data_IF_323842963544
#
_entry.id   IF_323842963544
#
_cell.length_a   1.000
_cell.length_b   1.000
_cell.length_c   1.000
_cell.angle_alpha   90.00
_cell.angle_beta   90.00
_cell.angle_gamma   90.00
#
_symmetry.space_group_name_H-M   'P 1'
#
loop_
_entity.id
_entity.type
_entity.pdbx_description
1 polymer ?
#
# COMPACT_ATOMS: atom_id res chain seq x y z
N UNK A 1 -8.06 2.71 -27.00
CA UNK A 1 -7.95 1.37 -25.89
C UNK A 1 -9.23 0.27 -26.34
N UNK A 2 -8.69 -1.12 -26.65
CA UNK A 2 -8.84 -2.28 -27.31
C UNK A 2 -10.41 -2.48 -26.14
N UNK A 3 -11.01 -3.11 -26.90
CA UNK A 3 -12.78 -3.68 -25.70
C UNK A 3 -12.17 -3.94 -24.41
N UNK A 4 -10.70 -5.12 -24.42
CA UNK A 4 -10.97 -5.71 -23.53
C UNK A 4 -10.20 -4.52 -22.51
N UNK A 5 -8.92 -3.77 -22.71
CA UNK A 5 -8.98 -2.60 -22.09
C UNK A 5 -10.05 -1.67 -21.55
N UNK A 6 -10.61 -1.64 -22.01
CA UNK A 6 -11.73 -0.47 -21.48
C UNK A 6 -12.80 -1.19 -20.46
N UNK A 7 -13.08 -2.66 -20.41
CA UNK A 7 -13.71 -3.28 -19.51
C UNK A 7 -12.71 -3.47 -18.50
N UNK A 8 -11.26 -3.47 -18.68
CA UNK A 8 -10.45 -3.63 -17.32
C UNK A 8 -10.42 -2.34 -16.27
N UNK A 9 -10.27 -1.19 -17.34
CA UNK A 9 -10.66 0.29 -16.97
C UNK A 9 -11.75 0.23 -16.38
N UNK A 10 -13.26 0.25 -16.64
CA UNK A 10 -14.10 0.19 -16.34
C UNK A 10 -14.47 -0.82 -15.10
N UNK A 11 -13.99 -1.50 -14.74
CA UNK A 11 -13.74 -2.96 -13.66
C UNK A 11 -13.13 -1.97 -12.42
N UNK A 12 -11.60 -1.38 -12.66
CA UNK A 12 -10.52 -0.87 -11.48
C UNK A 12 -11.46 0.67 -11.30
N UNK A 13 -12.08 1.47 -12.00
CA UNK A 13 -12.74 1.96 -11.61
C UNK A 13 -14.17 1.96 -10.58
N UNK A 14 -14.82 0.11 -10.78
CA UNK A 14 -15.90 0.46 -9.87
C UNK A 14 -15.74 -0.57 -8.77
N UNK A 15 -14.26 -1.01 -8.72
CA UNK A 15 -13.53 -2.06 -7.77
C UNK A 15 -12.27 -1.60 -7.30
N UNK A 16 -11.88 0.09 -6.92
CA UNK A 16 -10.35 0.58 -6.62
C UNK A 16 -9.72 -0.42 -5.19
N UNK A 17 -8.58 0.21 -5.49
CA UNK A 17 -7.58 -0.80 -4.27
C UNK A 17 -8.36 -0.74 -3.06
N UNK A 18 -8.22 -1.84 -2.32
CA UNK A 18 -7.71 -1.53 -1.31
C UNK A 18 -6.78 -1.12 -0.35
N UNK A 19 -5.98 -0.52 0.51
CA UNK A 19 -5.19 -0.26 1.09
C UNK A 19 -4.48 -1.17 2.27
N UNK A 20 -3.64 -1.49 2.27
CA UNK A 20 -3.05 -2.16 3.51
C UNK A 20 -2.15 -1.52 4.59
N UNK A 21 -1.70 -1.88 5.11
CA UNK A 21 -1.18 -0.93 6.23
C UNK A 21 -0.20 -2.36 6.83
N UNK A 22 0.82 -2.40 6.77
CA UNK A 22 1.70 -3.82 7.82
C UNK A 22 2.31 -3.23 8.83
N UNK A 23 2.36 -4.44 9.83
CA UNK A 23 2.87 -3.94 10.87
C UNK A 23 3.47 -5.30 11.60
N UNK A 24 4.40 -5.49 12.33
CA UNK A 24 4.23 -6.33 13.34
C UNK A 24 4.11 -6.44 14.78
N UNK A 25 3.63 -7.29 15.40
CA UNK A 25 2.34 -7.76 16.73
C UNK A 25 2.96 -6.53 17.27
N UNK A 26 3.67 -6.24 17.86
CA UNK A 26 3.87 -5.09 19.14
C UNK A 26 3.72 -3.58 18.28
N UNK A 27 3.56 -3.31 17.03
CA UNK A 27 2.91 -2.32 16.44
C UNK A 27 1.65 -2.16 16.18
N UNK A 28 0.89 -3.65 15.85
CA UNK A 28 -0.92 -4.14 15.84
C UNK A 28 -1.16 -3.14 17.02
N UNK A 29 -0.69 -4.11 18.18
CA UNK A 29 -1.12 -4.21 19.33
C UNK A 29 -1.03 -2.80 20.07
N UNK A 30 -0.40 -1.55 20.05
CA UNK A 30 -0.01 -0.45 19.94
C UNK A 30 -1.07 0.60 19.00
N UNK A 31 -1.53 0.25 17.65
CA UNK A 31 -2.20 0.73 17.06
C UNK A 31 -3.85 0.46 17.15
N UNK A 32 -3.89 -1.14 18.22
CA UNK A 32 -4.80 -1.48 18.84
C UNK A 32 -5.63 -1.15 19.83
N UNK A 33 -4.44 -0.50 20.83
CA UNK A 33 -4.56 0.15 22.30
C UNK A 33 -4.80 1.77 21.77
N UNK A 34 -4.49 2.44 20.88
CA UNK A 34 -4.76 3.98 20.47
C UNK A 34 -6.10 3.99 19.69
N UNK A 35 -6.43 2.74 19.07
CA UNK A 35 -7.94 3.43 18.11
C UNK A 35 -7.17 3.75 17.02
N UNK A 36 -5.76 3.96 16.56
CA UNK A 36 -5.55 4.72 15.17
C UNK A 36 -3.75 3.87 14.70
N UNK A 37 -3.28 3.94 14.14
CA UNK A 37 -2.57 4.04 12.80
C UNK A 37 -1.82 5.46 12.79
N UNK A 38 -0.25 5.55 13.03
CA UNK A 38 0.04 6.60 13.44
C UNK A 38 1.44 7.13 12.12
N UNK A 39 1.81 7.92 11.70
CA UNK A 39 2.95 8.41 10.84
C UNK A 39 4.02 8.40 11.96
N UNK A 40 5.20 7.78 11.45
CA UNK A 40 6.44 7.86 11.92
C UNK A 40 6.66 8.98 13.11
N UNK A 41 6.77 10.24 12.36
CA UNK A 41 6.76 11.24 13.51
C UNK A 41 5.84 11.39 14.45
N UNK A 42 4.61 11.24 14.22
CA UNK A 42 3.76 11.45 15.03
C UNK A 42 4.02 10.46 16.16
N UNK A 43 3.92 8.81 15.80
CA UNK A 43 4.90 8.20 16.65
C UNK A 43 5.89 8.28 17.44
N UNK A 44 6.86 8.77 16.59
CA UNK A 44 8.23 9.52 17.76
C UNK A 44 7.57 10.39 18.75
N UNK A 45 6.50 10.98 18.40
CA UNK A 45 6.20 12.18 19.64
C UNK A 45 5.31 11.75 20.67
N UNK A 46 4.95 11.13 20.36
CA UNK A 46 4.16 10.20 21.24
C UNK A 46 4.82 8.61 22.22
N UNK A 47 6.40 8.87 21.30
CA UNK A 47 6.96 7.90 22.56
C UNK A 47 6.51 6.62 22.19
N UNK A 48 6.56 6.54 21.26
CA UNK A 48 5.55 5.08 20.37
C UNK A 48 7.20 4.37 20.05
N UNK A 49 6.74 2.88 19.91
CA UNK A 49 8.13 2.00 19.50
C UNK A 49 8.05 2.20 18.09
N UNK A 50 9.20 2.78 17.28
CA UNK A 50 9.62 2.68 16.18
C UNK A 50 10.38 1.71 15.41
N UNK A 51 10.74 1.71 14.35
CA UNK A 51 11.45 0.64 13.26
C UNK A 51 12.90 1.53 13.45
N UNK A 52 14.20 1.65 13.25
CA UNK A 52 14.62 2.24 13.24
C UNK A 52 15.09 2.63 11.71
N UNK A 53 14.37 1.71 10.98
CA UNK A 53 15.28 2.05 9.47
C UNK A 53 14.35 2.46 8.30
N UNK A 54 12.97 2.67 8.54
CA UNK A 54 12.24 3.09 7.83
C UNK A 54 12.31 4.83 7.59
N UNK A 55 12.98 5.56 6.90
CA UNK A 55 13.28 7.05 6.57
C UNK A 55 13.02 6.89 5.23
N UNK A 56 12.18 8.00 4.74
CA UNK A 56 11.62 8.10 3.45
C UNK A 56 12.60 9.06 2.77
N UNK A 57 13.41 8.65 2.34
CA UNK A 57 14.71 9.83 1.81
C UNK A 57 14.08 10.75 0.55
N UNK A 58 13.30 9.98 -0.35
CA UNK A 58 12.89 10.64 -1.52
C UNK A 58 11.50 11.29 -0.99
N UNK A 59 10.23 11.20 -0.59
CA UNK A 59 9.47 11.52 -0.53
C UNK A 59 9.50 12.93 1.21
N UNK A 60 10.77 12.45 1.97
CA UNK A 60 11.09 13.58 3.07
C UNK A 60 11.13 14.87 2.44
N UNK A 61 12.24 15.18 1.39
CA UNK A 61 12.37 17.01 1.44
C UNK A 61 10.93 17.58 0.49
N UNK A 62 10.38 16.07 -0.67
CA UNK A 62 9.31 16.58 -1.58
C UNK A 62 8.33 16.87 -0.97
N UNK A 63 7.47 16.03 0.30
CA UNK A 63 6.18 15.86 0.82
C UNK A 63 5.83 15.21 2.45
N UNK A 64 7.28 16.02 3.02
CA UNK A 64 7.18 15.24 4.25
C UNK A 64 6.93 14.16 4.58
N UNK A 65 7.65 13.16 3.64
CA UNK A 65 7.39 11.94 3.90
C UNK A 65 7.22 11.15 5.17
N UNK A 66 7.89 11.69 6.59
CA UNK A 66 8.20 11.54 7.85
C UNK A 66 6.55 11.82 8.78
N UNK A 67 5.93 12.63 8.01
CA UNK A 67 4.42 12.98 8.32
C UNK A 67 3.54 12.25 7.69
N UNK A 68 3.81 11.09 6.76
CA UNK A 68 2.82 10.05 6.31
C UNK A 68 2.50 9.28 7.14
N UNK A 69 1.47 8.60 6.58
CA UNK A 69 1.22 6.73 6.79
C UNK A 69 1.41 6.02 5.55
N UNK A 70 1.84 4.93 5.23
CA UNK A 70 2.40 4.03 4.02
C UNK A 70 1.31 3.17 4.03
N UNK A 71 0.62 3.42 2.82
CA UNK A 71 -0.10 2.39 2.67
C UNK A 71 0.06 1.35 1.19
N UNK A 72 0.46 0.09 1.10
CA UNK A 72 0.31 -0.31 -0.14
C UNK A 72 -1.38 -0.58 -0.94
N UNK A 73 -1.32 -0.43 -2.09
CA UNK A 73 -2.40 -0.47 -3.02
C UNK A 73 -2.78 -1.82 -3.77
N UNK A 74 -3.64 -2.14 -3.38
CA UNK A 74 -4.28 -3.68 -4.05
C UNK A 74 -3.61 -4.87 -3.28
N UNK A 75 -2.52 -4.83 -2.72
CA UNK A 75 -1.67 -6.43 -2.19
C UNK A 75 -1.94 -6.02 -0.57
N UNK A 76 -2.77 -6.89 -0.29
CA UNK A 76 -3.13 -7.18 1.33
C UNK A 76 -1.91 -7.52 2.22
N UNK A 77 -1.13 -8.40 1.47
CA UNK A 77 0.27 -9.39 1.99
C UNK A 77 1.36 -8.98 1.35
N UNK A 78 2.50 -8.55 1.71
CA UNK A 78 4.12 -8.47 1.46
C UNK A 78 5.06 -9.38 1.82
N UNK A 79 5.88 -8.79 1.52
CA UNK A 79 7.24 -9.51 2.51
C UNK A 79 6.99 -9.52 4.17
N UNK A 80 7.17 -10.59 4.40
CA UNK A 80 7.26 -10.60 6.01
C UNK A 80 8.04 -9.46 6.65
N UNK A 81 8.97 -8.73 5.87
CA UNK A 81 10.20 -7.77 6.33
C UNK A 81 9.50 -6.12 6.83
N UNK A 82 7.95 -6.40 6.10
CA UNK A 82 6.71 -5.16 6.32
C UNK A 82 6.10 -5.30 7.29
N UNK A 83 6.35 -6.36 8.23
CA UNK A 83 5.19 -6.59 9.13
C UNK A 83 4.05 -7.95 8.66
N UNK A 84 4.11 -8.88 9.78
CA UNK A 84 3.50 -10.23 9.41
C UNK A 84 1.46 -9.92 9.72
N UNK A 85 1.72 -9.22 10.12
CA UNK A 85 -0.08 -8.14 10.13
C UNK A 85 -0.37 -7.51 8.87
N UNK A 86 -1.70 -7.64 8.75
CA UNK A 86 -2.03 -6.19 7.93
C UNK A 86 -3.34 -5.73 7.91
N UNK A 87 -3.57 -4.68 8.11
CA UNK A 87 -4.69 -3.43 8.67
C UNK A 87 -5.36 -2.75 7.18
N UNK A 88 -6.43 -3.73 6.67
CA UNK A 88 -7.11 -3.62 5.44
C UNK A 88 -8.27 -2.25 5.62
N UNK A 89 -8.24 -1.11 5.12
CA UNK A 89 -8.66 -0.15 4.34
C UNK A 89 -9.53 0.03 3.38
N UNK A 90 -10.55 0.59 2.97
CA UNK A 90 -11.26 1.05 2.26
C UNK A 90 -10.92 1.89 1.24
N UNK A 91 -10.78 2.29 -0.29
CA UNK A 91 -10.54 3.57 -0.48
C UNK A 91 -11.31 4.72 -0.18
N UNK A 92 -12.16 4.65 0.74
CA UNK A 92 -12.70 5.64 1.07
C UNK A 92 -12.37 6.29 2.25
N UNK A 93 -11.30 5.35 2.97
CA UNK A 93 -10.71 5.35 4.15
C UNK A 93 -9.75 7.36 3.73
N UNK A 94 -9.65 7.28 2.59
CA UNK A 94 -8.05 8.31 2.12
C UNK A 94 -8.76 10.09 2.49
N UNK A 95 -8.39 10.54 3.55
CA UNK A 95 -8.09 12.18 3.13
C UNK A 95 -8.30 12.80 1.83
N UNK A 96 -8.61 13.91 1.49
CA UNK A 96 -8.45 14.89 0.55
C UNK A 96 -7.14 15.08 -0.22
N UNK A 97 -6.39 14.94 1.06
CA UNK A 97 -5.14 15.53 0.76
C UNK A 97 -4.10 14.01 0.75
N UNK A 98 -4.67 13.36 0.53
CA UNK A 98 -3.91 11.67 0.07
C UNK A 98 -3.10 11.69 -1.13
N UNK A 99 -2.27 11.12 -1.18
CA UNK A 99 -1.42 11.04 -2.65
C UNK A 99 -0.80 9.53 -2.97
N UNK A 100 -0.52 9.18 -4.07
CA UNK A 100 -0.19 8.35 -4.29
C UNK A 100 1.13 8.18 -4.96
N UNK A 101 1.86 7.21 -5.09
CA UNK A 101 3.11 6.72 -5.71
C UNK A 101 3.14 5.56 -7.01
N UNK A 102 3.31 5.45 -7.98
CA UNK A 102 3.40 4.47 -8.73
C UNK A 102 4.65 3.31 -7.94
N UNK A 103 5.51 3.83 -7.12
CA UNK A 103 6.78 2.86 -6.64
C UNK A 103 6.73 3.35 -5.05
N UNK A 104 6.87 2.71 -4.47
CA UNK A 104 7.68 2.91 -2.90
C UNK A 104 9.26 3.88 -3.50
N UNK A 105 9.66 4.82 -2.83
CA UNK A 105 11.00 5.22 -2.81
C UNK A 105 11.97 4.21 -2.64
N UNK A 106 11.63 3.11 -2.03
CA UNK A 106 12.81 1.67 -2.19
C UNK A 106 12.79 0.94 -3.75
N UNK A 107 11.49 1.05 -4.00
CA UNK A 107 11.39 0.69 -5.03
C UNK A 107 12.16 1.36 -6.05
N UNK A 108 11.99 2.60 -6.44
CA UNK A 108 11.99 3.15 -7.19
C UNK A 108 13.91 3.72 -6.89
N UNK A 109 14.40 3.64 -5.91
CA UNK A 109 16.03 3.60 -5.77
C UNK A 109 16.64 2.45 -6.08
N UNK A 110 16.39 1.41 -5.90
CA UNK A 110 16.81 -0.75 -6.37
C UNK A 110 16.69 -0.26 -7.60
N UNK A 111 15.32 0.16 -8.74
CA UNK A 111 15.23 0.00 -9.97
C UNK A 111 16.17 0.71 -10.63
N UNK A 112 16.80 1.75 -10.42
CA UNK A 112 17.51 3.50 -10.97
C UNK A 112 18.68 2.64 -10.46
N UNK A 113 19.34 2.45 -8.94
CA UNK A 113 21.00 2.30 -8.70
C UNK A 113 21.30 0.66 -8.29
N UNK A 114 20.55 -0.36 -9.18
CA UNK A 114 20.71 -1.75 -9.35
C UNK A 114 20.82 -1.89 -7.97
N UNK A 115 21.15 -0.96 -6.64
CA UNK A 115 21.82 -1.37 -5.42
C UNK A 115 20.88 -0.88 -4.26
N UNK A 116 20.79 -1.61 -2.92
CA UNK A 116 20.14 -1.10 -2.03
C UNK A 116 20.15 0.72 -1.46
N UNK A 117 19.31 0.98 -0.99
CA UNK A 117 19.09 2.71 -1.12
C UNK A 117 20.22 3.01 0.61
N UNK A 118 20.94 3.74 -0.17
CA UNK A 118 22.30 3.93 1.03
C UNK A 118 21.35 5.50 1.60
N UNK A 119 20.73 5.24 2.84
CA UNK A 119 19.76 6.31 3.39
C UNK A 119 20.89 7.48 3.98
N UNK A 120 22.29 7.28 3.33
CA UNK A 120 23.50 8.10 4.56
C UNK A 120 23.22 9.18 3.34
N UNK A 121 23.52 8.91 2.03
CA UNK A 121 23.80 9.49 0.83
C UNK A 121 22.44 11.03 0.96
N UNK A 122 23.21 11.82 0.71
CA UNK A 122 22.22 13.01 -0.28
C UNK A 122 21.26 12.50 -1.37
N UNK A 123 19.99 12.31 -1.38
CA UNK A 123 19.36 12.58 -2.89
C UNK A 123 19.66 13.97 -3.91
N UNK A 124 19.81 13.57 -5.39
CA UNK A 124 20.16 14.74 -6.33
C UNK A 124 18.36 15.30 -6.63
N UNK A 125 18.79 16.29 -6.92
CA UNK A 125 17.49 17.01 -7.82
C UNK A 125 17.31 16.42 -8.81
N UNK A 126 17.70 15.71 -9.67
CA UNK A 126 17.15 14.90 -10.27
C UNK A 126 16.74 13.57 -10.76
N UNK A 127 16.82 12.93 -9.17
CA UNK A 127 16.32 12.06 -8.58
C UNK A 127 14.80 12.53 -8.40
N UNK A 128 14.81 13.40 -7.14
CA UNK A 128 13.78 14.29 -6.92
C UNK A 128 12.57 14.50 -7.76
N UNK A 129 13.31 15.32 -8.87
CA UNK A 129 12.09 15.62 -9.73
C UNK A 129 11.84 14.21 -10.68
N UNK A 130 12.41 13.74 -10.75
CA UNK A 130 12.52 11.92 -11.68
C UNK A 130 10.87 11.59 -10.65
N UNK A 131 11.56 11.13 -9.34
CA UNK A 131 10.61 11.12 -8.29
C UNK A 131 8.93 11.97 -8.52
N UNK A 132 8.96 12.94 -8.83
CA UNK A 132 8.11 13.92 -8.20
C UNK A 132 6.75 13.14 -9.28
N UNK A 133 7.09 13.46 -10.51
CA UNK A 133 6.68 12.83 -11.94
C UNK A 133 5.70 11.31 -11.70
N UNK A 134 5.92 10.58 -10.30
CA UNK A 134 5.75 9.75 -10.22
C UNK A 134 4.25 9.32 -8.80
N UNK A 135 3.99 11.20 -8.47
CA UNK A 135 3.38 11.55 -7.63
C UNK A 135 1.49 11.47 -8.18
N UNK A 136 0.81 11.26 -7.92
CA UNK A 136 -0.55 11.10 -8.31
C UNK A 136 -1.71 11.48 -6.94
N UNK A 137 -2.41 12.36 -7.46
CA UNK A 137 -3.30 13.06 -6.39
C UNK A 137 -4.49 11.47 -6.12
N UNK A 138 -5.17 11.91 -5.06
CA UNK A 138 -6.41 10.88 -4.77
C UNK A 138 -7.10 11.23 -5.98
N UNK A 139 -7.75 12.17 -6.16
CA UNK A 139 -9.05 12.07 -7.00
C UNK A 139 -8.82 11.33 -8.70
N UNK A 140 -6.88 11.66 -8.94
CA UNK A 140 -6.97 10.88 -10.72
C UNK A 140 -6.37 9.44 -10.03
N UNK A 141 -6.09 9.27 -8.86
CA UNK A 141 -5.02 7.87 -8.73
C UNK A 141 -6.21 6.51 -9.26
N UNK A 142 -7.32 6.48 -9.25
CA UNK A 142 -7.75 5.05 -9.61
C UNK A 142 -8.00 5.38 -11.19
N UNK A 143 -7.81 6.45 -12.10
CA UNK A 143 -8.02 6.52 -13.17
C UNK A 143 -6.49 6.32 -13.85
N UNK A 144 -5.46 6.47 -13.16
CA UNK A 144 -4.23 6.73 -13.33
C UNK A 144 -3.65 4.73 -12.92
N UNK A 145 -4.30 4.26 -12.02
CA UNK A 145 -3.59 2.97 -12.16
C UNK A 145 -4.45 1.90 -12.89
N UNK A 146 -5.72 2.43 -13.63
CA UNK A 146 -6.25 2.06 -14.54
C UNK A 146 -5.07 1.53 -15.69
N UNK A 147 -4.89 2.88 -16.06
CA UNK A 147 -3.51 3.28 -17.13
C UNK A 147 -2.66 2.69 -16.87
N UNK A 148 -1.90 2.75 -15.82
CA UNK A 148 -0.72 2.08 -15.74
C UNK A 148 -1.12 0.51 -15.54
N UNK A 149 -1.64 -0.11 -15.29
CA UNK A 149 -1.76 -1.77 -15.53
C UNK A 149 -2.03 -2.26 -16.56
N UNK A 150 -3.25 -1.09 -17.24
CA UNK A 150 -3.09 -1.86 -18.84
C UNK A 150 -1.73 -0.86 -19.59
N UNK A 151 -0.91 -0.16 -19.33
CA UNK A 151 0.30 0.00 -20.02
C UNK A 151 1.39 -0.88 -19.46
N UNK A 152 1.58 -1.55 -18.55
CA UNK A 152 2.10 -2.80 -17.71
C UNK A 152 1.80 -4.07 -19.12
N UNK A 153 0.49 -4.48 -19.28
CA UNK A 153 -0.28 -5.71 -19.80
C UNK A 153 0.49 -5.44 -21.24
N UNK A 154 0.61 -4.06 -21.73
CA UNK A 154 0.87 -3.88 -22.95
C UNK A 154 2.20 -4.01 -23.53
N UNK A 155 3.16 -4.12 -22.36
CA UNK A 155 4.75 -4.72 -22.28
C UNK A 155 5.53 -6.24 -22.21
N UNK A 156 3.90 -6.83 -22.32
CA UNK A 156 3.99 -8.13 -22.37
C UNK A 156 4.00 -8.56 -23.70
N UNK A 157 3.89 -9.82 -23.94
CA UNK A 157 4.01 -10.71 -25.40
C UNK A 157 2.06 -10.75 -25.21
N UNK A 158 2.16 -10.73 -26.71
CA UNK A 158 0.41 -11.04 -27.23
C UNK A 158 -0.09 -11.70 -26.41
N UNK A 159 0.33 -13.26 -26.39
CA UNK A 159 -0.39 -14.24 -26.00
C UNK A 159 -0.45 -14.20 -24.36
N UNK A 160 0.59 -13.34 -23.97
CA UNK A 160 0.57 -13.54 -22.11
C UNK A 160 0.17 -12.27 -21.58
N UNK A 161 -0.50 -11.49 -22.56
CA UNK A 161 -0.89 -10.33 -22.81
C UNK A 161 -2.78 -10.36 -21.90
N UNK A 162 -3.11 -11.07 -23.27
CA UNK A 162 -4.59 -11.62 -23.81
C UNK A 162 -4.98 -12.86 -22.24
N UNK A 163 -3.72 -13.78 -22.32
CA UNK A 163 -4.05 -14.74 -20.65
C UNK A 163 -4.22 -14.10 -19.41
N UNK A 164 -3.24 -12.82 -19.43
CA UNK A 164 -3.16 -12.36 -18.05
C UNK A 164 -4.65 -11.15 -18.42
N UNK A 165 -4.95 -10.64 -19.20
CA UNK A 165 -6.12 -9.93 -18.91
C UNK A 165 -7.62 -10.84 -18.52
N UNK A 166 -7.45 -11.90 -19.16
CA UNK A 166 -8.50 -13.14 -19.17
C UNK A 166 -8.57 -13.34 -17.38
N UNK A 167 -7.06 -13.34 -17.09
CA UNK A 167 -6.88 -13.94 -15.77
C UNK A 167 -7.79 -12.95 -14.46
N UNK A 168 -7.78 -10.95 -14.99
CA UNK A 168 -7.75 -10.55 -14.39
C UNK A 168 -9.28 -10.06 -14.37
N UNK A 169 -9.67 -10.56 -15.43
CA UNK A 169 -11.38 -10.04 -15.81
C UNK A 169 -11.97 -10.98 -15.19
N UNK A 170 -11.79 -12.47 -15.27
CA UNK A 170 -11.84 -13.57 -14.73
C UNK A 170 -12.01 -13.42 -13.09
N UNK A 171 -11.34 -12.55 -12.48
CA UNK A 171 -11.68 -12.34 -10.80
C UNK A 171 -13.10 -12.28 -10.57
N UNK A 172 -13.14 -13.27 -9.23
CA UNK A 172 -14.61 -13.41 -8.68
C UNK A 172 -14.67 -12.48 -7.45
N UNK A 173 -13.75 -11.63 -6.85
CA UNK A 173 -13.92 -10.71 -6.20
C UNK A 173 -12.69 -9.35 -6.54
N UNK A 174 -12.74 -8.50 -5.96
CA UNK A 174 -12.31 -7.37 -5.72
C UNK A 174 -10.55 -7.51 -5.25
N UNK A 175 -10.71 -8.34 -4.20
CA UNK A 175 -9.48 -9.01 -3.46
C UNK A 175 -8.77 -10.04 -4.47
N UNK A 176 -9.41 -10.50 -4.94
CA UNK A 176 -8.87 -11.80 -6.15
C UNK A 176 -8.05 -11.15 -7.35
N UNK A 177 -8.63 -10.41 -7.45
CA UNK A 177 -8.11 -9.09 -9.01
C UNK A 177 -6.79 -8.26 -8.44
N UNK A 178 -6.62 -7.43 -7.53
CA UNK A 178 -5.79 -7.20 -6.59
C UNK A 178 -4.39 -7.91 -6.31
N UNK A 179 -4.90 -9.15 -5.46
CA UNK A 179 -3.86 -10.25 -5.38
C UNK A 179 -3.00 -10.57 -6.68
N UNK A 180 -3.91 -10.78 -7.41
CA UNK A 180 -3.66 -11.38 -8.85
C UNK A 180 -2.51 -10.17 -9.62
N UNK A 181 -2.76 -9.17 -9.05
CA UNK A 181 -1.73 -7.53 -9.88
C UNK A 181 -0.35 -7.79 -9.79
N UNK A 182 -0.83 -8.25 -7.94
CA UNK A 182 0.35 -8.30 -7.03
C UNK A 182 1.04 -9.31 -7.63
N UNK A 183 0.60 -10.47 -7.81
CA UNK A 183 1.30 -11.67 -7.64
C UNK A 183 1.74 -11.67 -9.26
N UNK A 184 1.37 -11.10 -9.90
CA UNK A 184 2.29 -11.08 -11.72
C UNK A 184 2.82 -9.47 -12.08
N UNK A 185 3.18 -9.03 -10.68
CA UNK A 185 3.77 -7.64 -10.54
C UNK A 185 3.38 -6.96 -11.66
N UNK A 186 2.21 -6.55 -11.84
CA UNK A 186 1.51 -5.93 -12.67
C UNK A 186 1.58 -4.07 -12.17
N UNK A 187 2.04 -4.18 -10.93
CA UNK A 187 1.85 -2.55 -10.35
C UNK A 187 1.95 -2.50 -9.30
N UNK A 188 3.28 -1.88 -8.25
CA UNK A 188 2.98 -1.61 -6.96
C UNK A 188 2.92 -0.32 -6.47
N UNK A 189 1.60 -0.08 -6.50
CA UNK A 189 1.01 1.59 -5.94
C UNK A 189 1.46 1.68 -4.48
N UNK A 190 1.75 2.57 -3.64
CA UNK A 190 2.00 3.21 -2.55
C UNK A 190 0.94 4.36 -2.63
N UNK A 191 0.05 4.97 -1.34
CA UNK A 191 -0.55 6.07 -0.95
C UNK A 191 0.15 6.44 0.69
N UNK A 192 -0.18 7.75 0.55
CA UNK A 192 1.02 8.02 1.46
C UNK A 192 -0.76 9.24 2.64
N UNK A 193 -1.30 8.86 3.70
CA UNK A 193 -1.81 9.58 4.05
C UNK A 193 -1.54 10.79 5.19
N UNK A 194 -2.25 11.37 5.74
CA UNK A 194 -1.56 12.55 6.54
C UNK A 194 -1.63 12.12 7.81
N UNK A 195 -0.61 12.24 8.86
CA UNK A 195 -0.47 11.81 10.24
C UNK A 195 -1.10 10.39 11.16
N UNK A 196 -2.47 10.53 10.77
CA UNK A 196 -3.72 9.32 11.42
C UNK A 196 -4.19 8.70 10.77
N UNK A 197 -4.49 7.75 11.08
CA UNK A 197 -5.83 7.03 10.60
C UNK A 197 -6.23 5.99 11.18
N UNK A 198 -7.58 6.48 11.64
CA UNK A 198 -8.22 5.52 12.18
C UNK A 198 -8.79 3.70 12.05
N UNK A 199 -8.52 3.39 12.96
CA UNK A 199 -8.88 1.85 13.20
C UNK A 199 -10.16 1.67 12.89
N UNK A 200 -11.13 2.25 13.31
CA UNK A 200 -12.29 2.33 13.14
C UNK A 200 -13.19 2.46 11.56
N UNK A 201 -12.39 3.19 10.65
CA UNK A 201 -12.14 2.97 9.06
C UNK A 201 -11.48 1.23 8.73
N UNK A 202 -11.16 0.72 9.41
CA UNK A 202 -10.33 -0.70 8.75
C UNK A 202 -11.54 -1.43 8.51
N UNK A 203 -11.72 -1.82 7.59
CA UNK A 203 -12.49 -3.54 6.79
C UNK A 203 -12.17 -4.45 7.58
N UNK A 204 -11.03 -4.75 7.82
CA UNK A 204 -10.76 -6.03 8.58
C UNK A 204 -8.83 -6.17 8.81
N UNK A 205 -8.49 -6.22 10.04
CA UNK A 205 -7.13 -6.95 10.75
C UNK A 205 -6.75 -8.26 10.07
N UNK A 206 -5.62 -8.66 9.04
CA UNK A 206 -5.25 -9.74 8.86
C UNK A 206 -4.00 -10.22 9.91
N UNK A 207 -4.19 -11.47 10.05
CA UNK A 207 -3.48 -12.19 11.56
C UNK A 207 -3.03 -13.39 10.43
N UNK A 208 -1.66 -13.81 10.62
CA UNK A 208 -1.65 -15.36 10.18
C UNK A 208 -2.30 -16.26 10.92
N UNK A 209 -2.60 -17.35 10.47
CA UNK A 209 -3.20 -18.13 11.67
C UNK A 209 -2.76 -18.35 13.02
N UNK A 210 -1.25 -19.01 13.12
CA UNK A 210 -1.21 -19.13 13.74
C UNK A 210 -0.65 -18.05 14.90
N UNK A 211 -1.16 -16.97 14.49
CA UNK A 211 -0.87 -15.62 15.35
C UNK A 211 -2.52 -15.48 16.17
N UNK A 212 -3.39 -16.01 15.39
CA UNK A 212 -4.92 -15.15 15.21
C UNK A 212 -5.42 -15.14 16.80
N UNK A 213 -4.95 -16.37 17.05
CA UNK A 213 -5.74 -16.71 18.88
C UNK A 213 -4.81 -15.58 20.22
N UNK A 214 -3.69 -15.45 19.89
CA UNK A 214 -2.29 -14.52 20.28
C UNK A 214 -2.81 -13.14 20.14
N UNK A 215 -3.29 -12.96 18.78
CA UNK A 215 -3.86 -11.19 18.53
C UNK A 215 -5.39 -11.04 19.48
N UNK A 216 -6.25 -11.88 19.26
CA UNK A 216 -7.43 -11.98 19.59
C UNK A 216 -7.57 -12.09 21.34
N UNK A 217 -6.36 -12.87 21.99
CA UNK A 217 -6.24 -12.29 23.66
C UNK A 217 -6.04 -11.21 24.16
N UNK A 218 -5.49 -10.20 23.34
CA UNK A 218 -5.00 -9.20 23.41
C UNK A 218 -6.06 -8.17 24.23
N UNK A 219 -5.97 -7.59 25.34
CA UNK A 219 -6.90 -6.47 25.93
C UNK A 219 -7.08 -5.60 24.86
N UNK A 220 -6.10 -4.89 24.19
CA UNK A 220 -5.98 -3.50 23.02
C UNK A 220 -7.46 -3.93 22.26
N UNK A 221 -7.02 -5.32 21.34
CA UNK A 221 -8.04 -6.06 20.49
C UNK A 221 -9.37 -5.76 20.91
N UNK A 222 -10.09 -6.17 22.08
CA UNK A 222 -11.26 -6.26 22.49
C UNK A 222 -12.52 -4.98 21.53
N UNK A 223 -12.07 -3.82 21.18
CA UNK A 223 -12.61 -2.90 20.50
C UNK A 223 -12.88 -3.81 18.71
N UNK A 224 -12.23 -4.16 18.39
CA UNK A 224 -12.03 -4.76 17.37
C UNK A 224 -11.93 -6.27 16.59
N UNK A 225 -12.16 -7.11 17.44
CA UNK A 225 -12.16 -8.53 17.72
C UNK A 225 -12.68 -9.01 16.69
N UNK A 226 -14.25 -8.28 16.19
CA UNK A 226 -14.79 -8.89 14.84
C UNK A 226 -14.15 -8.27 13.92
N UNK A 227 -12.98 -7.45 13.85
CA UNK A 227 -12.31 -6.86 12.66
C UNK A 227 -11.35 -7.68 11.99
N UNK A 228 -10.60 -8.63 13.08
CA UNK A 228 -9.42 -9.48 13.36
C UNK A 228 -9.89 -10.75 12.87
N UNK A 229 -9.05 -11.06 12.01
CA UNK A 229 -9.75 -12.54 10.77
C UNK A 229 -7.97 -13.18 10.50
N UNK A 230 -8.14 -14.31 10.30
CA UNK A 230 -7.04 -15.20 9.68
C UNK A 230 -7.01 -15.12 8.06
N UNK A 231 -5.58 -15.24 7.78
CA UNK A 231 -5.47 -15.20 6.33
C UNK A 231 -4.55 -16.54 6.40
#
# INVERSE_FOLDING_TARGET
MSAEEQRLSAYIKENPPFLAFRLNASRLRQSLGNGEVRALWESRRRGDKIPSKLEPVLEEPLFSGRNCIYLSAGRALGEPRHGEFAVIFGYDALSDSSWFTRNSTWAYTLWKTKTWPDQSKPVSDADRLAFSFSVISKEDAVEYLALALIDELRHREDKQRRTLAEKLLAATSREIFWETVGDENLLEAEVKIDRVLTLEKALKILAPKEKLQEALSWPEAARFKDKIVSF
#
